data_IF_096193102107
#
_entry.id   IF_096193102107
#
_cell.length_a   1.000
_cell.length_b   1.000
_cell.length_c   1.000
_cell.angle_alpha   90.00
_cell.angle_beta   90.00
_cell.angle_gamma   90.00
#
_symmetry.space_group_name_H-M   'P 1'
#
loop_
_entity.id
_entity.type
_entity.pdbx_description
1 polymer ?
#
# COMPACT_ATOMS: atom_id res chain seq x y z
N UNK A 1 0.97 -50.90 -36.55
CA UNK A 1 0.12 -50.96 -35.71
C UNK A 1 -0.14 -51.02 -34.49
N UNK A 2 -0.44 -50.02 -33.56
CA UNK A 2 -0.50 -49.72 -32.23
C UNK A 2 0.31 -48.89 -31.48
N UNK A 3 0.33 -47.83 -30.89
CA UNK A 3 -0.89 -47.50 -29.84
C UNK A 3 -0.12 -47.22 -28.60
N UNK A 4 -0.70 -46.67 -27.73
CA UNK A 4 -0.07 -45.97 -26.07
C UNK A 4 1.00 -45.61 -25.68
N UNK A 5 1.37 -43.63 -25.78
CA UNK A 5 0.10 -43.19 -24.80
C UNK A 5 0.50 -43.09 -23.06
N UNK A 6 1.28 -42.24 -22.83
CA UNK A 6 1.36 -41.64 -20.87
C UNK A 6 2.14 -42.19 -19.82
N UNK A 7 2.71 -41.55 -19.54
CA UNK A 7 2.85 -41.26 -17.88
C UNK A 7 3.98 -40.35 -17.75
N UNK A 8 3.68 -39.10 -17.18
CA UNK A 8 3.89 -38.76 -16.27
C UNK A 8 5.75 -38.32 -15.38
N UNK A 9 6.14 -37.19 -14.98
CA UNK A 9 6.43 -36.63 -13.94
C UNK A 9 7.60 -37.52 -12.91
N UNK A 10 8.49 -36.97 -12.93
CA UNK A 10 9.26 -36.79 -11.50
C UNK A 10 10.95 -36.33 -11.85
N UNK A 11 11.19 -35.13 -11.62
CA UNK A 11 12.41 -34.80 -11.37
C UNK A 11 12.34 -34.10 -10.41
N UNK A 12 12.98 -35.06 -9.18
CA UNK A 12 13.57 -34.70 -8.13
C UNK A 12 14.90 -35.49 -7.58
N UNK A 13 15.54 -35.03 -7.45
CA UNK A 13 17.72 -34.69 -7.32
C UNK A 13 18.35 -35.17 -8.39
N UNK A 14 19.08 -34.18 -8.32
CA UNK A 14 20.57 -34.22 -8.11
C UNK A 14 21.72 -34.29 -9.06
N UNK A 15 22.73 -33.79 -8.91
CA UNK A 15 24.24 -33.77 -8.67
C UNK A 15 24.75 -33.05 -8.58
N UNK A 16 25.20 -32.43 -7.96
CA UNK A 16 26.59 -30.88 -7.66
C UNK A 16 28.37 -31.51 -8.62
N UNK A 17 28.45 -30.22 -9.46
CA UNK A 17 29.90 -30.25 -9.27
C UNK A 17 30.38 -28.71 -8.76
N UNK A 18 31.57 -29.45 -7.55
CA UNK A 18 32.11 -29.17 -6.62
C UNK A 18 33.43 -28.32 -7.35
N UNK A 19 33.35 -27.06 -7.15
CA UNK A 19 35.12 -26.76 -7.39
C UNK A 19 34.74 -25.31 -5.74
N UNK A 20 35.20 -25.89 -5.20
CA UNK A 20 36.22 -25.20 -3.89
C UNK A 20 37.00 -23.86 -4.40
N UNK A 21 36.82 -23.17 -3.56
CA UNK A 21 37.94 -21.92 -3.38
C UNK A 21 37.83 -21.52 -1.65
N UNK A 22 38.90 -22.24 -0.85
CA UNK A 22 39.20 -21.78 0.22
C UNK A 22 39.35 -20.03 0.73
N UNK A 23 38.62 -19.95 1.49
CA UNK A 23 39.12 -18.23 2.44
C UNK A 23 37.97 -18.21 3.60
N UNK A 24 38.90 -17.78 4.86
CA UNK A 24 37.99 -16.43 5.67
C UNK A 24 37.11 -17.39 6.52
N UNK A 25 36.79 -17.86 7.61
CA UNK A 25 36.06 -17.65 8.80
C UNK A 25 35.51 -16.15 9.09
N UNK A 26 34.27 -15.89 8.53
CA UNK A 26 33.41 -15.25 9.63
C UNK A 26 31.88 -15.60 9.53
N UNK A 27 31.31 -15.67 10.55
CA UNK A 27 29.89 -16.31 10.60
C UNK A 27 29.09 -16.54 9.46
N UNK A 28 28.39 -17.35 9.17
CA UNK A 28 27.04 -17.20 8.65
C UNK A 28 26.17 -17.24 9.64
N UNK A 29 25.92 -15.87 9.70
CA UNK A 29 24.46 -15.35 10.19
C UNK A 29 24.27 -13.89 9.39
N UNK A 30 23.07 -13.70 8.86
CA UNK A 30 22.10 -12.74 8.75
C UNK A 30 22.39 -12.43 7.08
N UNK A 31 22.14 -13.01 6.25
CA UNK A 31 21.87 -12.45 4.59
C UNK A 31 20.55 -13.32 3.89
N UNK A 32 19.54 -13.75 4.71
CA UNK A 32 18.15 -14.34 3.80
C UNK A 32 17.04 -13.57 4.85
N UNK A 33 17.16 -12.10 4.76
CA UNK A 33 16.16 -11.48 5.38
C UNK A 33 16.38 -9.53 4.84
N UNK A 34 16.09 -9.70 3.29
CA UNK A 34 15.45 -8.27 2.91
C UNK A 34 15.48 -8.41 1.47
N UNK A 35 14.22 -9.40 1.00
CA UNK A 35 14.15 -9.66 -0.18
C UNK A 35 12.25 -9.37 -0.06
N UNK A 36 12.35 -9.11 0.82
CA UNK A 36 10.23 -8.79 0.70
C UNK A 36 9.91 -7.08 1.29
N UNK A 37 10.98 -5.97 1.41
CA UNK A 37 10.71 -4.78 1.13
C UNK A 37 10.89 -4.33 -0.04
N UNK A 38 9.32 -3.65 -0.44
CA UNK A 38 8.84 -2.72 -1.75
C UNK A 38 8.11 -3.33 -2.60
N UNK A 39 6.96 -4.06 -2.89
CA UNK A 39 6.16 -3.73 -4.20
C UNK A 39 4.91 -3.36 -3.20
N UNK A 40 4.93 -2.40 -2.66
CA UNK A 40 3.99 -1.44 -2.20
C UNK A 40 3.86 -0.03 -3.00
N UNK A 41 3.43 0.03 -3.96
CA UNK A 41 3.24 1.41 -4.28
C UNK A 41 1.66 1.90 -4.89
N UNK A 42 1.61 3.21 -3.54
CA UNK A 42 0.35 3.85 -3.57
C UNK A 42 0.76 5.50 -3.48
N UNK A 43 0.14 5.37 -4.63
CA UNK A 43 0.22 7.01 -5.12
C UNK A 43 -0.95 7.81 -4.61
N UNK A 44 -1.31 9.02 -5.23
CA UNK A 44 -3.04 9.74 -4.88
C UNK A 44 -2.21 10.77 -5.66
N UNK A 45 -4.11 11.07 -6.95
CA UNK A 45 -4.35 11.87 -8.06
C UNK A 45 -5.50 12.48 -7.71
N UNK A 46 -5.23 14.37 -7.65
CA UNK A 46 -4.24 14.94 -7.36
C UNK A 46 -3.69 14.72 -6.02
N UNK A 47 -1.88 15.04 -6.06
CA UNK A 47 -1.66 14.51 -4.98
C UNK A 47 -1.34 15.65 -4.55
N UNK A 48 -2.05 17.10 -4.64
CA UNK A 48 -2.48 18.10 -3.62
C UNK A 48 -3.53 18.39 -3.66
N UNK A 49 -4.51 18.45 -2.86
CA UNK A 49 -5.65 19.05 -2.15
C UNK A 49 -5.68 20.67 -2.22
N UNK A 50 -6.38 21.00 -3.22
CA UNK A 50 -6.80 23.11 -3.22
C UNK A 50 -8.02 22.53 -3.19
N UNK A 51 -8.63 23.57 -1.76
CA UNK A 51 -9.79 24.03 -1.71
C UNK A 51 -9.88 25.53 -1.32
N UNK A 52 -11.50 25.68 -1.37
CA UNK A 52 -11.77 27.38 -0.95
C UNK A 52 -12.32 27.13 -0.03
N UNK A 53 -11.45 28.29 1.22
CA UNK A 53 -11.77 28.19 2.52
C UNK A 53 -13.55 28.28 2.83
N UNK A 54 -14.38 29.26 1.79
CA UNK A 54 -15.82 29.01 1.88
C UNK A 54 -16.71 27.99 1.88
N UNK A 55 -15.71 26.79 1.65
CA UNK A 55 -16.41 25.65 1.65
C UNK A 55 -16.14 24.90 0.00
N UNK A 56 -16.23 23.59 -0.03
CA UNK A 56 -15.87 22.82 -1.18
C UNK A 56 -15.60 21.18 -1.31
N UNK A 57 -15.49 20.62 -1.67
CA UNK A 57 -15.41 18.76 -2.11
C UNK A 57 -14.29 18.80 -3.07
N UNK A 58 -12.76 17.72 -2.81
CA UNK A 58 -12.02 17.55 -3.47
C UNK A 58 -11.87 15.64 -3.87
N UNK A 59 -11.50 15.74 -4.68
CA UNK A 59 -11.68 14.43 -4.63
C UNK A 59 -10.30 13.31 -5.44
N UNK A 60 -9.78 12.86 -4.50
CA UNK A 60 -8.52 11.85 -4.67
C UNK A 60 -8.56 10.54 -5.17
N UNK A 61 -7.88 10.07 -6.22
CA UNK A 61 -7.89 8.66 -7.03
C UNK A 61 -6.29 8.08 -6.08
N UNK A 62 -7.00 7.58 -5.14
CA UNK A 62 -5.76 6.36 -4.69
C UNK A 62 -5.24 5.30 -5.48
N UNK A 63 -4.60 5.27 -6.19
CA UNK A 63 -3.64 4.05 -7.12
C UNK A 63 -3.16 2.96 -6.63
N UNK A 64 -3.29 1.77 -6.47
CA UNK A 64 -2.46 0.81 -5.89
C UNK A 64 -1.92 0.26 -7.28
N UNK A 65 -0.49 0.63 -7.40
CA UNK A 65 0.53 -0.14 -8.46
C UNK A 65 1.18 -1.32 -8.06
N UNK A 66 1.22 -1.60 -6.98
CA UNK A 66 1.41 -2.96 -6.24
C UNK A 66 0.25 -4.24 -7.16
N UNK A 67 0.89 -5.53 -6.57
CA UNK A 67 0.44 -7.04 -6.91
C UNK A 67 0.15 -7.25 -5.53
N UNK A 68 -0.22 -6.48 -4.77
CA UNK A 68 -0.86 -6.84 -3.22
C UNK A 68 -2.22 -5.57 -3.10
N UNK A 69 -3.21 -6.77 -2.42
CA UNK A 69 -4.24 -5.88 -1.83
C UNK A 69 -3.51 -5.12 -0.51
N UNK A 70 -3.96 -3.86 -1.04
CA UNK A 70 -3.12 -2.25 0.54
C UNK A 70 -4.65 -2.26 0.99
N UNK A 71 -4.51 -1.92 2.51
CA UNK A 71 -5.33 -1.46 3.57
C UNK A 71 -4.42 -0.17 3.49
N UNK A 72 -5.89 0.86 3.69
CA UNK A 72 -5.16 2.13 3.94
C UNK A 72 -6.01 2.69 5.27
N UNK A 73 -5.40 3.58 5.86
CA UNK A 73 -6.04 4.22 6.68
C UNK A 73 -5.81 6.12 6.45
N UNK A 74 -6.32 7.20 6.40
CA UNK A 74 -6.14 8.15 6.37
C UNK A 74 -6.43 9.27 7.83
N UNK A 75 -5.72 9.82 7.88
CA UNK A 75 -5.73 10.80 8.91
C UNK A 75 -5.46 12.28 8.55
N UNK A 76 -6.39 13.11 8.96
CA UNK A 76 -6.12 14.95 8.71
C UNK A 76 -5.54 15.35 9.56
N UNK A 77 -4.73 16.70 9.42
CA UNK A 77 -3.67 17.07 10.50
C UNK A 77 -5.48 18.35 11.33
N UNK A 78 -5.88 18.25 10.67
CA UNK A 78 -7.56 19.07 10.78
C UNK A 78 -8.89 18.24 10.62
N UNK A 79 -10.05 17.89 11.66
CA UNK A 79 -11.16 16.68 11.56
C UNK A 79 -11.88 17.69 12.12
N UNK A 80 -12.14 19.41 12.55
CA UNK A 80 -13.24 20.22 12.79
C UNK A 80 -13.88 20.80 11.04
N UNK A 81 -12.79 21.34 10.47
CA UNK A 81 -13.44 22.12 8.92
C UNK A 81 -13.13 20.99 8.07
N UNK A 82 -12.78 19.80 8.27
CA UNK A 82 -12.43 18.58 6.80
C UNK A 82 -13.26 17.23 7.57
N UNK A 83 -14.13 16.96 6.55
CA UNK A 83 -14.88 15.47 6.13
C UNK A 83 -14.20 14.68 5.30
N UNK A 84 -13.53 13.67 5.10
CA UNK A 84 -12.88 12.40 4.72
C UNK A 84 -13.95 11.21 4.47
N UNK A 85 -14.61 11.15 3.63
CA UNK A 85 -15.09 10.10 2.84
C UNK A 85 -14.27 8.76 2.14
N UNK A 86 -13.78 8.15 2.30
CA UNK A 86 -13.67 6.78 3.40
C UNK A 86 -12.60 7.04 4.18
N UNK A 87 -12.43 6.91 5.21
CA UNK A 87 -11.32 7.37 6.37
C UNK A 87 -10.41 5.60 6.18
N UNK A 88 -11.37 4.86 6.19
CA UNK A 88 -10.41 3.28 6.00
C UNK A 88 -11.03 2.67 4.82
N UNK A 89 -10.25 1.58 4.26
CA UNK A 89 -11.03 0.80 3.00
C UNK A 89 -9.56 0.12 2.60
N UNK A 90 -9.99 -0.92 1.60
CA UNK A 90 -9.33 -1.46 1.26
C UNK A 90 -8.96 -1.36 -0.66
N UNK A 91 -7.95 -1.32 -1.16
CA UNK A 91 -7.60 -1.52 -2.50
C UNK A 91 -6.70 -2.63 -3.26
N UNK A 92 -7.71 -3.03 -3.91
CA UNK A 92 -6.67 -3.92 -4.68
C UNK A 92 -5.85 -4.03 -5.41
N UNK A 93 -5.40 -4.89 -5.91
CA UNK A 93 -3.99 -4.65 -6.31
C UNK A 93 -4.28 -4.56 -7.96
N UNK A 94 -3.45 -3.50 -8.35
CA UNK A 94 -3.76 -2.76 -10.37
C UNK A 94 -5.04 -1.74 -9.66
N UNK A 95 -5.76 -1.36 -8.85
CA UNK A 95 -7.14 -1.06 -8.62
C UNK A 95 -7.22 0.36 -8.38
N UNK A 96 -7.84 1.51 -8.14
CA UNK A 96 -8.03 2.34 -7.35
C UNK A 96 -9.42 2.93 -6.75
N UNK A 97 -8.91 4.11 -5.25
CA UNK A 97 -10.36 4.42 -4.53
C UNK A 97 -10.27 5.45 -4.49
N UNK A 98 -11.69 6.14 -4.52
CA UNK A 98 -11.76 7.51 -4.81
C UNK A 98 -11.96 7.56 -3.26
N UNK A 99 -11.17 8.95 -2.87
CA UNK A 99 -11.47 9.50 -1.48
C UNK A 99 -11.97 10.69 -1.87
N UNK A 100 -12.90 11.43 -0.70
CA UNK A 100 -13.57 12.24 -1.17
C UNK A 100 -13.62 13.11 0.31
N UNK A 101 -12.61 14.28 0.19
CA UNK A 101 -12.87 15.59 0.70
C UNK A 101 -13.31 16.60 0.92
N UNK A 102 -14.20 16.80 2.03
CA UNK A 102 -15.19 17.70 2.19
C UNK A 102 -14.75 18.93 2.87
N UNK A 103 -14.39 20.04 2.63
CA UNK A 103 -13.94 21.22 3.58
C UNK A 103 -15.05 22.23 3.77
N UNK A 104 -16.03 22.33 5.06
CA UNK A 104 -16.77 23.18 5.58
C UNK A 104 -15.99 24.71 5.58
N UNK A 105 -16.81 25.34 5.65
CA UNK A 105 -16.67 26.85 5.91
C UNK A 105 -15.76 27.25 7.01
N UNK A 106 -14.71 27.97 6.89
CA UNK A 106 -13.87 27.99 8.03
C UNK A 106 -12.67 29.09 7.53
N UNK A 107 -11.67 29.35 8.19
CA UNK A 107 -10.48 30.14 7.88
C UNK A 107 -9.38 29.61 6.78
N UNK A 108 -8.46 30.33 5.96
CA UNK A 108 -8.33 30.21 5.23
C UNK A 108 -7.11 29.19 5.98
N UNK A 109 -6.39 28.05 5.56
CA UNK A 109 -5.31 27.28 6.34
C UNK A 109 -4.68 26.13 5.97
N UNK A 110 -3.34 26.10 6.16
CA UNK A 110 -2.67 25.01 5.25
C UNK A 110 -3.09 23.60 6.44
N UNK A 111 -3.06 22.53 5.79
CA UNK A 111 -3.26 21.24 6.49
C UNK A 111 -2.90 20.25 5.62
N UNK A 112 -2.51 18.95 6.09
CA UNK A 112 -2.21 17.85 5.41
C UNK A 112 -3.17 16.50 5.81
N UNK A 113 -3.07 15.33 5.01
CA UNK A 113 -3.81 14.51 4.79
C UNK A 113 -2.85 13.46 4.61
N UNK A 114 -2.99 12.51 5.64
CA UNK A 114 -1.31 11.75 5.91
C UNK A 114 -2.87 10.39 5.41
N UNK A 115 -2.40 9.26 4.46
CA UNK A 115 -2.63 8.40 4.15
C UNK A 115 -1.31 7.33 4.58
N UNK A 116 -1.77 6.38 6.00
CA UNK A 116 -0.86 5.13 6.14
C UNK A 116 -1.55 4.29 5.51
N UNK A 117 -0.86 3.16 4.67
CA UNK A 117 -1.20 2.04 3.83
C UNK A 117 -0.34 0.48 4.16
N UNK A 118 -0.34 -0.46 3.72
CA UNK A 118 0.40 -1.63 4.71
C UNK A 118 -0.73 -2.81 3.67
N UNK A 119 -0.04 -3.90 3.51
CA UNK A 119 -0.26 -5.46 3.50
C UNK A 119 -2.20 -5.43 3.79
N UNK A 120 -2.97 -6.06 3.14
CA UNK A 120 -3.92 -6.28 3.82
C UNK A 120 -3.68 -7.54 4.30
N UNK A 121 -4.52 -8.28 5.37
CA UNK A 121 -4.65 -8.91 5.24
C UNK A 121 -5.54 -10.54 4.63
N UNK A 122 -5.48 -11.59 4.35
CA UNK A 122 -6.27 -12.17 3.36
C UNK A 122 -7.61 -12.42 3.92
N UNK A 123 -8.24 -12.59 4.89
CA UNK A 123 -9.39 -12.59 5.47
C UNK A 123 -9.96 -11.53 5.75
N UNK A 124 -9.23 -10.66 5.87
CA UNK A 124 -9.98 -9.32 6.06
C UNK A 124 -11.06 -8.67 5.58
N UNK A 125 -12.19 -8.49 6.51
CA UNK A 125 -13.58 -7.64 5.75
C UNK A 125 -13.66 -6.82 6.29
N UNK A 126 -12.45 -6.12 7.32
CA UNK A 126 -13.45 -4.69 7.83
C UNK A 126 -12.16 -4.34 8.07
N UNK A 127 -11.72 -3.03 7.48
CA UNK A 127 -10.39 -2.63 6.77
C UNK A 127 -10.50 -1.74 8.40
N UNK A 128 -11.15 -1.18 8.93
CA UNK A 128 -11.01 -0.44 10.24
C UNK A 128 -10.74 -1.02 11.69
N UNK A 129 -11.01 -2.50 11.49
CA UNK A 129 -10.56 -3.67 12.19
C UNK A 129 -9.25 -4.28 11.59
N UNK A 130 -9.13 -4.10 10.65
CA UNK A 130 -7.82 -4.94 10.19
C UNK A 130 -6.56 -4.17 10.37
N UNK A 131 -6.88 -2.94 10.07
CA UNK A 131 -5.65 -1.52 10.25
C UNK A 131 -5.02 -1.44 11.67
N UNK A 132 -6.36 -1.91 12.86
CA UNK A 132 -5.34 -2.12 14.46
C UNK A 132 -4.73 -2.76 14.46
N UNK A 133 -4.60 -4.31 13.83
CA UNK A 133 -3.46 -4.95 13.97
C UNK A 133 -2.18 -5.03 13.26
N UNK A 134 -2.07 -4.32 11.94
CA UNK A 134 -1.30 -3.55 10.89
C UNK A 134 -0.62 -2.90 11.11
N UNK A 135 0.89 -2.82 10.83
CA UNK A 135 1.91 -1.90 11.17
C UNK A 135 1.72 -1.33 9.73
N UNK A 136 1.68 0.04 10.07
CA UNK A 136 1.87 0.83 8.48
C UNK A 136 3.17 0.32 7.54
N UNK A 137 3.13 -0.28 6.84
CA UNK A 137 4.86 -0.08 5.89
C UNK A 137 5.10 1.08 5.10
N UNK A 138 4.07 2.21 4.99
CA UNK A 138 4.48 3.42 4.09
C UNK A 138 2.64 4.07 4.60
N UNK A 139 3.70 5.75 4.03
CA UNK A 139 2.16 7.02 4.29
C UNK A 139 2.70 7.64 2.97
N UNK A 140 1.61 8.12 2.30
CA UNK A 140 1.46 9.26 1.42
C UNK A 140 0.67 10.56 2.41
N UNK A 141 1.31 11.48 1.92
CA UNK A 141 1.02 12.76 2.39
C UNK A 141 0.51 13.81 1.34
N UNK A 142 -0.72 13.91 1.46
CA UNK A 142 -1.69 14.84 0.42
C UNK A 142 -1.74 16.51 1.37
N UNK A 143 -0.81 17.25 0.75
CA UNK A 143 -1.08 18.76 1.12
C UNK A 143 -2.38 19.36 0.77
N UNK A 144 -2.91 19.90 2.12
CA UNK A 144 -4.01 20.46 2.00
C UNK A 144 -4.41 22.28 1.75
N UNK A 145 -4.51 22.59 0.85
CA UNK A 145 -4.31 24.19 0.86
C UNK A 145 -5.72 25.01 0.60
N UNK A 146 -5.91 25.88 1.80
CA UNK A 146 -7.37 26.62 1.75
C UNK A 146 -7.10 27.55 1.18
N UNK A 147 -7.46 27.89 0.20
CA UNK A 147 -7.29 29.64 -0.40
C UNK A 147 -8.38 30.69 -0.18
N UNK A 148 -8.20 31.84 -0.02
CA UNK A 148 -9.51 32.62 0.24
C UNK A 148 -10.61 32.91 -0.59
#
# INVERSE_FOLDING_TARGET
MSRDLCATSSMFLGYLDESSIKGGGAKRKDRILSFEKEEMSLTADPPACTVPAAGGTSTHKLVNGGADKLIFKIKSSNNNEYRITPVFGFIDPSASKDVTVTRTAGAPKEDKLVIHFANAPADATDAQAAFASVTPAGTVTIPMSATP
#
